data_IF_897361331610
#
_entry.id   IF_897361331610
#
_cell.length_a   1.000
_cell.length_b   1.000
_cell.length_c   1.000
_cell.angle_alpha   90.00
_cell.angle_beta   90.00
_cell.angle_gamma   90.00
#
_symmetry.space_group_name_H-M   'P 1'
#
loop_
_entity.id
_entity.type
_entity.pdbx_description
1 polymer ?
#
# COMPACT_ATOMS: atom_id res chain seq x y z
N UNK A 1 27.76 39.99 18.50
CA UNK A 1 27.65 39.22 17.21
C UNK A 1 27.58 37.86 17.51
N UNK A 2 26.36 37.48 17.87
CA UNK A 2 25.72 36.51 18.30
C UNK A 2 24.34 36.03 18.11
N UNK A 3 23.79 36.96 17.02
CA UNK A 3 22.07 36.76 16.83
C UNK A 3 22.31 36.42 15.20
N UNK A 4 23.24 35.89 14.55
CA UNK A 4 23.43 35.63 13.51
C UNK A 4 23.41 34.04 13.27
N UNK A 5 24.16 33.50 14.01
CA UNK A 5 24.24 31.80 14.03
C UNK A 5 22.81 31.03 14.10
N UNK A 6 21.67 31.76 15.04
CA UNK A 6 20.37 30.97 15.28
C UNK A 6 19.98 31.14 13.80
N UNK A 7 19.86 31.86 13.69
CA UNK A 7 18.81 32.18 12.14
C UNK A 7 19.55 31.36 10.60
N UNK A 8 20.83 30.72 10.81
CA UNK A 8 21.34 29.90 9.77
C UNK A 8 21.08 28.25 10.05
N UNK A 9 21.12 28.21 11.74
CA UNK A 9 20.58 26.89 12.12
C UNK A 9 19.12 26.59 11.34
N UNK A 10 18.36 27.56 11.99
CA UNK A 10 16.98 27.60 11.92
C UNK A 10 16.69 27.68 10.21
N UNK A 11 17.45 28.18 9.24
CA UNK A 11 17.63 28.17 7.61
C UNK A 11 17.98 26.58 7.06
N UNK A 12 18.94 26.08 8.16
CA UNK A 12 19.50 24.76 7.74
C UNK A 12 18.39 23.67 7.83
N UNK A 13 17.51 23.92 9.29
CA UNK A 13 16.63 22.46 9.35
C UNK A 13 15.11 23.32 8.68
N UNK A 14 15.13 24.32 8.29
CA UNK A 14 14.54 24.76 7.07
C UNK A 14 14.41 23.70 5.45
N UNK A 15 15.68 23.89 5.50
CA UNK A 15 15.95 23.25 4.14
C UNK A 15 15.93 21.75 3.87
N UNK A 16 15.42 20.91 5.14
CA UNK A 16 15.16 20.05 5.08
C UNK A 16 13.91 19.52 5.38
N UNK A 17 12.82 20.21 4.13
CA UNK A 17 11.75 19.34 4.22
C UNK A 17 11.36 18.17 3.50
N UNK A 18 11.56 17.13 4.65
CA UNK A 18 11.25 15.63 4.23
C UNK A 18 10.32 15.95 3.29
N UNK A 19 10.70 15.05 2.42
CA UNK A 19 9.92 14.67 1.21
C UNK A 19 9.53 13.16 1.24
N UNK A 20 8.23 13.08 1.83
CA UNK A 20 7.60 11.76 2.27
C UNK A 20 6.88 11.36 1.46
N UNK A 21 7.00 9.88 0.61
CA UNK A 21 6.23 9.09 -0.24
C UNK A 21 5.42 7.72 0.25
N UNK A 22 4.19 7.62 0.50
CA UNK A 22 3.21 6.65 0.86
C UNK A 22 3.55 5.66 -0.27
N UNK A 23 3.45 4.48 -0.44
CA UNK A 23 3.57 3.28 -1.47
C UNK A 23 2.48 2.38 -0.63
N UNK A 24 1.26 1.89 -1.81
CA UNK A 24 0.60 0.88 -1.38
C UNK A 24 0.87 -0.31 -2.61
N UNK A 25 0.99 -1.15 -1.87
CA UNK A 25 1.65 -2.82 -2.90
C UNK A 25 0.15 -3.40 -2.26
N UNK A 26 -0.25 -3.74 -3.32
CA UNK A 26 -1.61 -4.98 -3.18
C UNK A 26 -1.74 -6.23 -4.01
N UNK A 27 -2.66 -6.95 -3.84
CA UNK A 27 -2.16 -8.15 -5.43
C UNK A 27 -2.78 -9.28 -4.44
N UNK A 28 -3.19 -10.35 -5.51
CA UNK A 28 -3.43 -11.60 -4.76
C UNK A 28 -2.50 -12.15 -3.79
N UNK A 29 -2.28 -13.39 -3.44
CA UNK A 29 -0.95 -14.32 -2.68
C UNK A 29 -0.20 -14.63 -4.30
N UNK A 30 0.82 -14.61 -3.80
CA UNK A 30 1.79 -15.25 -4.36
C UNK A 30 2.15 -14.68 -5.87
N UNK A 31 2.03 -13.60 -5.73
CA UNK A 31 2.23 -11.99 -6.88
C UNK A 31 3.75 -11.23 -6.37
N UNK A 32 4.84 -12.32 -5.31
CA UNK A 32 5.84 -11.12 -5.49
C UNK A 32 5.93 -10.23 -4.79
N UNK A 33 4.82 -9.59 -3.83
CA UNK A 33 4.76 -8.06 -3.09
C UNK A 33 5.79 -8.13 -1.85
N UNK A 34 6.16 -9.19 -1.58
CA UNK A 34 6.96 -9.13 -0.12
C UNK A 34 9.00 -8.86 -0.65
N UNK A 35 8.87 -9.74 -1.99
CA UNK A 35 9.96 -9.40 -3.18
C UNK A 35 10.22 -7.63 -3.39
N UNK A 36 9.30 -7.08 -4.01
CA UNK A 36 8.90 -6.22 -4.62
C UNK A 36 9.23 -4.71 -3.49
N UNK A 37 8.90 -5.05 -2.44
CA UNK A 37 8.49 -4.25 -1.03
C UNK A 37 10.31 -4.63 -0.04
N UNK A 38 11.08 -5.56 -0.12
CA UNK A 38 12.09 -5.73 0.29
C UNK A 38 13.00 -4.70 -0.75
N UNK A 39 12.44 -4.93 -2.34
CA UNK A 39 13.93 -4.00 -3.21
C UNK A 39 13.32 -2.19 -2.90
N UNK A 40 12.45 -1.97 -2.87
CA UNK A 40 11.72 -0.31 -2.60
C UNK A 40 12.18 -0.03 -1.29
N UNK A 41 12.05 -0.67 -0.10
CA UNK A 41 12.64 -0.56 1.36
C UNK A 41 13.94 0.24 0.91
N UNK A 42 14.72 0.18 0.33
CA UNK A 42 16.08 0.24 0.16
C UNK A 42 16.48 1.81 -1.21
N UNK A 43 15.01 2.01 -0.95
CA UNK A 43 15.23 3.68 -2.10
C UNK A 43 15.23 4.58 -0.70
N UNK A 44 14.96 4.33 0.75
CA UNK A 44 15.42 5.52 1.87
C UNK A 44 15.40 4.51 2.65
N UNK A 45 17.00 5.30 3.92
CA UNK A 45 17.49 5.24 5.02
C UNK A 45 16.24 4.82 5.72
N UNK A 46 14.90 5.66 5.88
CA UNK A 46 14.39 6.05 6.78
C UNK A 46 12.96 5.52 6.65
N UNK A 47 12.99 4.35 6.41
CA UNK A 47 11.58 3.36 5.38
C UNK A 47 10.74 3.13 6.57
N UNK A 48 9.27 2.99 6.65
CA UNK A 48 8.56 2.24 7.77
C UNK A 48 7.78 1.58 6.60
N UNK A 49 7.59 0.17 7.18
CA UNK A 49 6.79 -1.11 6.41
C UNK A 49 5.36 -1.51 7.78
N UNK A 50 4.35 -0.86 6.53
CA UNK A 50 3.28 -1.13 7.62
C UNK A 50 2.73 -2.74 6.94
N UNK A 51 2.44 -3.77 7.45
CA UNK A 51 2.05 -5.01 6.95
C UNK A 51 0.35 -5.34 7.82
N UNK A 52 -0.49 -4.69 6.80
CA UNK A 52 -1.57 -5.44 7.15
C UNK A 52 -2.05 -6.73 7.65
N UNK A 53 -2.20 -7.36 8.39
CA UNK A 53 -2.28 -8.98 8.55
C UNK A 53 -3.45 -8.86 8.30
N UNK A 54 -4.19 -10.98 8.66
CA UNK A 54 -5.26 -11.09 8.55
C UNK A 54 -5.91 -10.51 9.67
N UNK A 55 -7.31 -9.92 9.48
CA UNK A 55 -8.33 -9.92 10.74
C UNK A 55 -8.52 -10.67 11.85
N UNK A 56 -7.86 -10.07 13.08
CA UNK A 56 -8.37 -10.90 14.26
C UNK A 56 -9.59 -10.76 14.82
N UNK A 57 -10.26 -12.36 15.18
CA UNK A 57 -11.53 -11.99 15.93
C UNK A 57 -12.03 -13.23 16.31
N UNK A 58 -12.84 -13.59 16.60
CA UNK A 58 -13.39 -15.30 16.60
C UNK A 58 -15.13 -14.79 16.10
N UNK A 59 -15.12 -13.51 15.12
CA UNK A 59 -16.98 -13.80 13.93
C UNK A 59 -16.68 -12.64 13.48
N UNK A 60 -17.01 -13.10 12.36
CA UNK A 60 -16.73 -11.85 11.12
C UNK A 60 -17.09 -10.65 11.37
N UNK A 61 -17.90 -10.27 12.45
CA UNK A 61 -18.26 -8.93 13.08
C UNK A 61 -16.77 -8.53 13.51
N UNK A 62 -16.43 -9.24 14.58
CA UNK A 62 -15.31 -9.26 15.18
C UNK A 62 -14.39 -8.59 14.22
N UNK A 63 -13.50 -9.64 13.20
CA UNK A 63 -12.94 -9.17 12.19
C UNK A 63 -13.10 -8.00 11.73
N UNK A 64 -14.31 -7.95 10.95
CA UNK A 64 -14.22 -6.10 10.25
C UNK A 64 -14.51 -5.49 10.92
N UNK A 65 -14.84 -5.29 12.15
CA UNK A 65 -14.71 -3.94 13.33
C UNK A 65 -13.21 -3.82 13.65
N UNK A 66 -12.56 -4.38 14.04
CA UNK A 66 -11.05 -4.89 14.42
C UNK A 66 -9.75 -4.69 12.93
N UNK A 67 -10.61 -5.28 11.90
CA UNK A 67 -9.80 -4.17 10.33
C UNK A 67 -9.91 -2.99 10.29
N UNK A 68 -11.43 -2.13 10.74
CA UNK A 68 -10.99 -1.04 10.44
C UNK A 68 -10.87 -0.51 11.66
N UNK A 69 -10.72 -0.37 12.63
CA UNK A 69 -9.90 -0.04 13.93
C UNK A 69 -8.51 0.07 13.39
N UNK A 70 -8.05 -1.13 12.72
CA UNK A 70 -6.51 -1.15 12.52
C UNK A 70 -6.19 -0.36 11.22
N UNK A 71 -6.91 -0.06 10.45
CA UNK A 71 -6.83 0.69 8.68
C UNK A 71 -6.66 2.65 9.79
N UNK A 72 -7.83 2.31 10.82
CA UNK A 72 -7.83 3.91 11.60
C UNK A 72 -6.68 4.55 12.05
N UNK A 73 -5.86 3.61 13.09
CA UNK A 73 -4.57 3.49 13.27
C UNK A 73 -3.61 3.85 12.81
N UNK A 74 -3.74 3.11 11.56
CA UNK A 74 -2.53 3.35 10.69
C UNK A 74 -2.44 4.80 9.94
N UNK A 75 -3.83 5.44 9.74
CA UNK A 75 -4.05 6.38 9.30
C UNK A 75 -3.62 7.48 10.12
N UNK A 76 -4.04 7.56 11.54
CA UNK A 76 -3.84 8.34 12.60
C UNK A 76 -1.87 8.43 12.63
N UNK A 77 -0.91 7.02 12.41
CA UNK A 77 -0.21 7.06 12.65
C UNK A 77 0.76 7.59 11.37
N UNK A 78 0.30 7.91 10.63
CA UNK A 78 0.46 8.54 9.45
C UNK A 78 0.65 10.11 9.64
N UNK A 79 -0.58 10.54 9.92
CA UNK A 79 -0.64 11.92 10.60
C UNK A 79 0.07 12.62 12.16
N UNK A 80 0.78 11.19 12.76
CA UNK A 80 1.25 11.77 13.99
C UNK A 80 2.71 12.30 13.42
N UNK A 81 3.12 13.35 14.15
CA UNK A 81 4.06 13.72 13.42
C UNK A 81 5.66 13.44 14.26
N UNK A 82 5.87 12.65 14.87
CA UNK A 82 6.57 11.25 14.94
C UNK A 82 6.98 10.46 14.08
N UNK A 83 6.37 10.52 12.91
CA UNK A 83 6.53 9.82 11.67
C UNK A 83 6.57 10.63 10.32
N UNK A 84 6.42 11.52 10.45
CA UNK A 84 6.57 12.96 9.64
C UNK A 84 8.08 13.64 9.83
N UNK A 85 8.71 13.30 10.60
CA UNK A 85 10.30 14.10 10.95
C UNK A 85 11.16 13.17 10.97
N UNK A 86 10.85 11.63 10.61
CA UNK A 86 11.68 10.25 10.83
C UNK A 86 11.22 9.25 9.34
N UNK A 87 10.50 9.33 9.09
CA UNK A 87 10.36 8.31 7.55
C UNK A 87 10.22 9.33 6.12
N UNK A 88 11.29 9.09 5.22
CA UNK A 88 11.04 9.58 4.05
C UNK A 88 10.44 8.65 3.16
N UNK A 89 9.59 7.21 3.86
CA UNK A 89 8.82 6.12 2.83
C UNK A 89 8.36 5.34 3.83
N UNK A 90 7.07 5.45 3.28
CA UNK A 90 5.72 4.40 4.04
C UNK A 90 5.62 3.36 3.17
N UNK A 91 5.80 2.34 3.47
CA UNK A 91 5.18 1.40 2.72
C UNK A 91 3.79 0.18 3.17
N UNK A 92 3.08 0.13 2.37
CA UNK A 92 1.83 -1.00 3.05
C UNK A 92 1.84 -1.81 2.22
N UNK A 93 2.28 -3.33 3.03
CA UNK A 93 2.23 -4.09 2.41
C UNK A 93 0.96 -4.91 2.57
N UNK A 94 -0.26 -4.68 1.80
CA UNK A 94 -1.53 -4.62 1.83
C UNK A 94 -2.20 -3.44 2.55
N UNK A 95 -3.45 -2.98 2.05
CA UNK A 95 -4.32 -2.03 3.13
C UNK A 95 -5.45 -2.48 2.73
N UNK A 96 -6.33 -1.05 2.57
CA UNK A 96 -7.73 -0.93 2.89
C UNK A 96 -8.40 -1.45 1.15
N UNK A 97 -7.39 -1.29 0.07
CA UNK A 97 -7.78 -2.17 -0.96
C UNK A 97 -8.10 -3.85 -0.88
N UNK A 98 -7.36 -4.32 -0.08
CA UNK A 98 -6.92 -5.81 -0.05
C UNK A 98 -8.80 -6.22 0.73
N UNK A 99 -9.49 -5.16 1.52
CA UNK A 99 -10.49 -5.49 2.07
C UNK A 99 -11.92 -5.50 1.17
N UNK A 100 -11.91 -4.90 -0.21
CA UNK A 100 -12.82 -4.63 -1.19
C UNK A 100 -12.70 -6.11 -1.76
N UNK A 101 -11.43 -6.75 -2.00
CA UNK A 101 -11.28 -8.22 -2.15
C UNK A 101 -11.98 -9.57 -1.22
N UNK A 102 -10.94 -9.39 0.01
CA UNK A 102 -10.60 -10.45 0.94
C UNK A 102 -12.32 -9.81 1.80
N UNK A 103 -12.41 -8.85 2.14
CA UNK A 103 -13.42 -8.88 3.19
C UNK A 103 -14.70 -9.02 2.25
N UNK A 104 -14.96 -9.08 1.33
CA UNK A 104 -16.41 -9.02 0.60
C UNK A 104 -16.58 -10.59 0.55
N UNK A 105 -15.17 -11.00 0.03
CA UNK A 105 -15.33 -12.74 -0.79
C UNK A 105 -15.80 -13.52 0.89
N UNK A 106 -14.77 -13.20 1.80
CA UNK A 106 -14.44 -14.06 3.21
C UNK A 106 -14.92 -13.80 3.93
N UNK A 107 -15.40 -12.58 4.40
CA UNK A 107 -16.16 -12.01 5.38
C UNK A 107 -17.49 -10.91 5.27
N UNK A 108 -17.86 -12.01 4.34
CA UNK A 108 -19.67 -11.35 4.30
C UNK A 108 -19.56 -9.49 4.31
N UNK A 109 -18.78 -8.62 3.93
CA UNK A 109 -18.62 -7.42 3.57
C UNK A 109 -19.70 -6.97 2.63
N UNK A 110 -20.27 -5.94 3.28
CA UNK A 110 -20.91 -5.60 1.43
C UNK A 110 -19.65 -4.17 1.17
N UNK A 111 -20.21 -4.50 -0.31
CA UNK A 111 -19.20 -3.82 -1.32
C UNK A 111 -19.31 -2.63 -1.39
N UNK A 112 -20.20 -2.11 -1.35
CA UNK A 112 -20.17 -0.73 -1.51
C UNK A 112 -20.34 0.19 0.04
N UNK A 113 -20.33 -0.52 1.11
CA UNK A 113 -19.58 0.06 2.42
C UNK A 113 -18.17 0.22 2.55
N UNK A 114 -17.65 -1.07 1.92
CA UNK A 114 -16.55 -0.53 1.85
C UNK A 114 -15.41 -0.17 0.55
N UNK A 115 -16.26 0.45 -0.34
CA UNK A 115 -15.85 1.28 -1.33
C UNK A 115 -15.70 2.63 -0.69
N UNK A 116 -16.95 3.21 -0.08
CA UNK A 116 -17.09 4.10 0.56
C UNK A 116 -15.95 4.98 1.72
N UNK A 117 -15.96 3.84 2.68
CA UNK A 117 -14.32 3.82 3.23
C UNK A 117 -13.06 3.99 2.62
N UNK A 118 -13.12 2.90 1.65
CA UNK A 118 -12.12 3.06 0.59
C UNK A 118 -11.73 4.92 0.19
N UNK A 119 -12.98 5.37 -0.08
CA UNK A 119 -12.87 6.90 -0.96
C UNK A 119 -12.72 7.46 0.19
N UNK A 120 -13.15 7.38 1.44
CA UNK A 120 -12.90 8.39 2.94
C UNK A 120 -11.42 8.66 2.91
N UNK A 121 -10.82 7.17 3.45
CA UNK A 121 -9.10 7.22 3.13
C UNK A 121 -8.45 7.79 2.14
N UNK A 122 -9.00 7.99 0.83
CA UNK A 122 -8.66 8.21 -0.64
C UNK A 122 -8.60 9.69 -0.14
N UNK A 123 -9.50 10.49 0.18
CA UNK A 123 -9.74 11.99 0.23
C UNK A 123 -9.29 12.25 1.61
N UNK A 124 -9.00 12.19 2.63
CA UNK A 124 -8.04 11.89 3.47
C UNK A 124 -6.86 12.11 3.26
N UNK A 125 -5.89 11.16 2.46
CA UNK A 125 -4.79 11.38 1.95
C UNK A 125 -4.44 12.48 0.86
N UNK A 126 -5.64 12.78 0.13
CA UNK A 126 -5.75 14.20 -0.95
C UNK A 126 -5.76 15.18 -0.39
N UNK A 127 -6.05 15.23 1.07
CA UNK A 127 -6.48 17.08 1.56
C UNK A 127 -4.58 16.47 2.28
N UNK A 128 -4.23 15.96 3.06
CA UNK A 128 -3.00 15.87 3.84
C UNK A 128 -1.87 16.10 2.39
N UNK A 129 -1.75 15.70 1.65
CA UNK A 129 -1.09 16.44 0.16
C UNK A 129 -1.14 17.78 0.13
N UNK A 130 -2.31 18.61 0.11
CA UNK A 130 -2.90 19.79 0.23
C UNK A 130 -2.67 20.62 1.76
N UNK A 131 -2.32 19.98 2.53
CA UNK A 131 -2.25 20.57 4.12
C UNK A 131 -1.17 21.60 3.83
N UNK A 132 -0.86 22.48 4.25
CA UNK A 132 0.35 23.53 5.23
C UNK A 132 0.54 23.01 5.94
N UNK A 133 1.51 21.87 6.18
CA UNK A 133 2.26 20.94 7.37
C UNK A 133 3.97 21.44 6.81
N UNK A 134 4.87 21.30 7.74
CA UNK A 134 6.02 21.46 7.06
C UNK A 134 6.74 20.26 6.75
N UNK A 135 6.21 19.22 6.28
CA UNK A 135 5.92 17.60 5.36
C UNK A 135 5.48 18.32 4.37
N UNK A 136 5.93 18.07 3.17
CA UNK A 136 5.55 17.78 2.04
C UNK A 136 5.69 16.42 1.33
N UNK A 137 4.19 15.55 1.34
CA UNK A 137 4.23 14.70 1.13
C UNK A 137 4.24 14.78 -0.53
N UNK A 138 5.06 14.00 -1.00
CA UNK A 138 5.07 14.25 -2.67
C UNK A 138 4.28 12.88 -3.16
N UNK A 139 3.78 12.46 -2.97
CA UNK A 139 3.04 11.21 -3.32
C UNK A 139 2.77 10.17 -2.44
N UNK A 140 0.75 9.81 -2.98
CA UNK A 140 0.75 8.39 -2.72
C UNK A 140 0.70 7.84 -3.80
N UNK A 141 1.24 6.38 -4.22
CA UNK A 141 1.12 5.83 -5.13
C UNK A 141 0.83 4.22 -4.67
N UNK A 142 -0.69 3.55 -5.79
CA UNK A 142 -0.57 2.64 -5.31
C UNK A 142 -0.73 1.72 -6.12
N UNK A 143 0.39 0.36 -6.44
CA UNK A 143 1.41 -0.05 -7.31
C UNK A 143 0.08 -1.43 -7.34
N UNK A 144 0.00 -2.35 -7.78
CA UNK A 144 -1.53 -3.93 -7.92
C UNK A 144 -0.07 -4.05 -8.73
N UNK A 145 -0.01 -5.89 -8.05
CA UNK A 145 0.76 -6.71 -8.45
C UNK A 145 -0.33 -8.02 -8.75
N UNK A 146 -0.30 -8.16 -10.84
CA UNK A 146 -1.11 -9.29 -10.84
C UNK A 146 -0.21 -10.49 -11.65
N UNK A 147 -0.84 -11.63 -10.93
CA UNK A 147 -0.45 -13.20 -12.01
C UNK A 147 -1.44 -13.36 -12.82
N UNK A 148 -1.53 -13.16 -13.75
CA UNK A 148 -2.47 -13.78 -14.88
C UNK A 148 -2.53 -15.17 -15.24
N UNK A 149 -1.61 -16.04 -14.34
CA UNK A 149 -2.01 -17.06 -14.74
C UNK A 149 -2.01 -18.02 -13.22
N UNK A 150 -3.54 -18.76 -13.61
CA UNK A 150 -3.66 -19.30 -11.94
C UNK A 150 -2.74 -20.64 -11.94
N UNK A 151 -2.52 -21.30 -12.91
CA UNK A 151 -1.57 -22.31 -13.01
C UNK A 151 -0.35 -21.77 -12.27
N UNK A 152 0.54 -20.92 -12.32
CA UNK A 152 1.54 -20.71 -11.47
C UNK A 152 1.02 -19.76 -10.76
N UNK A 153 -0.01 -19.77 -10.08
CA UNK A 153 -0.19 -19.09 -8.97
C UNK A 153 -0.81 -19.95 -7.82
N UNK A 154 -0.94 -21.49 -8.05
CA UNK A 154 -1.52 -22.85 -7.56
C UNK A 154 -0.01 -23.44 -7.14
N UNK A 155 0.69 -23.66 -8.58
CA UNK A 155 2.03 -23.92 -8.35
C UNK A 155 2.86 -23.81 -7.52
N UNK A 156 2.84 -22.65 -6.92
CA UNK A 156 3.92 -21.67 -6.11
C UNK A 156 2.87 -21.59 -4.69
N UNK A 157 2.17 -22.61 -4.70
CA UNK A 157 1.75 -22.22 -2.67
C UNK A 157 2.39 -22.46 -1.90
N UNK A 158 2.71 -21.91 -0.63
CA UNK A 158 3.43 -22.33 0.21
C UNK A 158 2.52 -23.10 1.58
N UNK A 159 1.31 -22.66 0.90
CA UNK A 159 0.48 -23.30 2.16
C UNK A 159 -0.43 -22.09 2.90
N UNK A 160 0.16 -21.03 2.91
CA UNK A 160 -0.20 -19.99 3.73
C UNK A 160 -1.34 -18.94 3.05
N UNK A 161 -1.84 -19.35 2.03
CA UNK A 161 -2.79 -18.93 0.96
C UNK A 161 -3.62 -18.86 1.38
N UNK A 162 -4.53 -17.98 1.57
CA UNK A 162 -6.25 -18.23 1.26
C UNK A 162 -7.11 -18.92 0.30
N UNK A 163 -6.52 -18.23 -0.70
CA UNK A 163 -7.31 -19.18 -1.97
C UNK A 163 -6.77 -20.32 -2.67
N UNK A 164 -6.98 -21.52 -2.52
CA UNK A 164 -6.14 -22.90 -2.53
C UNK A 164 -7.37 -23.32 -3.86
N UNK A 165 -7.91 -22.84 -4.47
CA UNK A 165 -8.82 -23.20 -5.86
C UNK A 165 -8.48 -22.28 -6.88
N UNK A 166 -8.57 -22.67 -8.29
CA UNK A 166 -8.95 -21.89 -9.47
C UNK A 166 -9.99 -20.73 -9.24
N UNK A 167 -11.37 -20.91 -9.12
CA UNK A 167 -12.13 -20.06 -8.98
C UNK A 167 -12.32 -18.42 -7.93
N UNK A 168 -11.31 -18.86 -6.88
CA UNK A 168 -10.92 -18.25 -5.80
C UNK A 168 -10.12 -17.42 -6.44
N UNK A 169 -9.04 -17.73 -6.98
CA UNK A 169 -8.35 -16.90 -7.54
C UNK A 169 -8.09 -15.70 -8.49
N UNK A 170 -9.32 -16.06 -9.39
CA UNK A 170 -9.85 -15.79 -10.58
C UNK A 170 -10.91 -14.87 -9.79
N UNK A 171 -11.62 -14.96 -8.84
CA UNK A 171 -12.60 -14.27 -8.40
C UNK A 171 -11.92 -12.68 -7.80
N UNK A 172 -10.78 -13.26 -6.85
CA UNK A 172 -9.76 -12.54 -6.16
C UNK A 172 -9.35 -11.19 -6.92
N UNK A 173 -8.43 -11.76 -8.44
CA UNK A 173 -8.15 -10.91 -8.96
C UNK A 173 -9.07 -10.04 -10.14
N UNK A 174 -10.60 -10.86 -9.96
CA UNK A 174 -11.40 -9.65 -10.87
C UNK A 174 -11.92 -8.60 -9.98
N UNK A 175 -11.71 -8.76 -8.44
CA UNK A 175 -12.21 -7.48 -7.41
C UNK A 175 -10.87 -7.11 -7.25
N UNK A 176 -9.73 -7.17 -7.81
CA UNK A 176 -8.44 -6.62 -7.52
C UNK A 176 -8.32 -5.58 -8.40
N UNK A 177 -8.55 -6.20 -9.97
CA UNK A 177 -9.41 -5.09 -11.04
C UNK A 177 -10.12 -3.97 -10.89
N UNK A 178 -11.32 -4.47 -10.79
CA UNK A 178 -12.22 -3.48 -10.15
C UNK A 178 -12.06 -2.50 -8.88
N UNK A 179 -11.74 -2.82 -7.96
CA UNK A 179 -10.96 -1.71 -7.01
C UNK A 179 -9.49 -0.81 -7.31
N UNK A 180 -8.93 -1.57 -8.43
CA UNK A 180 -8.01 -0.80 -8.82
C UNK A 180 -8.24 0.55 -9.67
N UNK A 181 -9.58 0.26 -10.93
CA UNK A 181 -10.16 1.10 -11.21
C UNK A 181 -10.71 2.04 -10.68
N UNK A 182 -11.54 1.47 -9.47
CA UNK A 182 -12.39 2.72 -9.00
C UNK A 182 -11.49 4.14 -8.05
N UNK A 183 -10.19 3.53 -7.97
CA UNK A 183 -9.68 4.26 -6.91
C UNK A 183 -8.71 5.22 -7.59
N UNK A 184 -9.11 6.32 -6.88
CA UNK A 184 -8.60 7.39 -7.39
C UNK A 184 -7.28 8.36 -7.10
N UNK A 185 -6.63 7.50 -6.18
CA UNK A 185 -5.08 8.01 -6.18
C UNK A 185 -4.34 7.46 -7.36
N UNK A 186 -2.98 7.91 -7.54
CA UNK A 186 -2.00 7.70 -8.63
C UNK A 186 -1.68 5.72 -8.57
N UNK A 187 -2.15 5.13 -9.56
CA UNK A 187 -1.56 4.27 -9.42
C UNK A 187 -1.26 3.40 -11.03
N UNK A 188 -0.60 2.43 -10.95
CA UNK A 188 0.47 1.43 -11.44
C UNK A 188 -0.23 0.20 -11.79
N UNK A 189 -0.73 -0.96 -12.17
CA UNK A 189 -0.88 -2.61 -12.35
C UNK A 189 0.31 -2.86 -12.67
N UNK A 190 0.56 -3.59 -12.26
CA UNK A 190 2.48 -4.28 -12.91
C UNK A 190 1.97 -6.00 -13.11
N UNK A 191 2.26 -6.40 -14.37
CA UNK A 191 1.82 -8.27 -14.59
C UNK A 191 3.26 -8.65 -14.10
N UNK A 192 3.00 -9.50 -13.10
CA UNK A 192 3.82 -10.34 -12.56
C UNK A 192 5.00 -11.41 -13.66
N UNK A 193 4.03 -12.27 -14.48
CA UNK A 193 4.24 -13.51 -15.17
C UNK A 193 4.33 -13.03 -16.77
N UNK A 194 4.90 -13.76 -17.35
CA UNK A 194 4.73 -13.97 -18.90
C UNK A 194 4.34 -15.50 -19.34
N UNK A 195 3.30 -15.64 -19.59
CA UNK A 195 2.63 -17.26 -19.76
C UNK A 195 2.91 -17.60 -18.43
N UNK A 196 3.49 -18.72 -18.47
CA UNK A 196 3.57 -20.03 -17.20
C UNK A 196 4.72 -19.64 -16.34
N UNK A 197 5.18 -18.08 -16.32
CA UNK A 197 6.77 -17.68 -15.80
C UNK A 197 6.41 -16.62 -15.06
N UNK A 198 7.14 -16.48 -13.74
CA UNK A 198 7.76 -14.88 -13.63
C UNK A 198 8.87 -14.94 -13.98
N UNK A 199 8.08 -13.07 -14.49
CA UNK A 199 9.08 -12.09 -15.02
C UNK A 199 10.47 -11.90 -14.29
N UNK A 200 11.77 -11.40 -14.37
CA UNK A 200 12.43 -11.30 -13.95
C UNK A 200 12.05 -9.96 -12.52
N UNK A 201 12.65 -10.03 -11.39
CA UNK A 201 12.58 -9.38 -10.30
C UNK A 201 12.78 -7.63 -10.67
N UNK A 202 14.02 -7.86 -10.96
CA UNK A 202 14.82 -6.39 -11.60
C UNK A 202 13.53 -5.13 -12.83
N UNK A 203 12.93 -6.36 -13.49
CA UNK A 203 12.30 -5.10 -14.42
C UNK A 203 10.83 -5.31 -13.82
N UNK A 204 10.27 -5.86 -12.79
CA UNK A 204 8.95 -5.49 -12.27
C UNK A 204 9.68 -3.93 -11.19
N UNK A 205 10.45 -4.28 -10.25
CA UNK A 205 11.42 -3.25 -9.71
C UNK A 205 11.34 -1.78 -10.58
N UNK A 206 12.25 -1.95 -12.19
CA UNK A 206 12.12 -0.85 -12.89
C UNK A 206 11.16 0.00 -12.72
N UNK A 207 9.99 -1.23 -13.02
CA UNK A 207 8.59 -0.66 -13.73
C UNK A 207 8.14 -0.16 -12.84
N UNK A 208 8.21 -0.10 -11.72
CA UNK A 208 7.73 0.22 -10.34
C UNK A 208 8.35 1.70 -9.71
N UNK A 209 9.61 1.56 -9.80
CA UNK A 209 10.56 3.16 -9.69
C UNK A 209 9.98 4.11 -10.69
N UNK A 210 10.51 3.59 -12.24
CA UNK A 210 9.60 4.38 -13.34
C UNK A 210 8.36 4.78 -12.67
N UNK A 211 7.44 4.42 -12.65
CA UNK A 211 6.14 4.66 -11.97
C UNK A 211 6.24 6.27 -10.81
N UNK A 212 6.74 5.71 -9.71
CA UNK A 212 7.30 6.24 -8.45
C UNK A 212 7.66 7.98 -8.58
N UNK A 213 8.63 7.55 -9.97
CA UNK A 213 9.47 9.04 -9.69
C UNK A 213 8.92 9.77 -10.78
N UNK A 214 7.95 9.35 -11.76
CA UNK A 214 7.46 10.41 -12.54
C UNK A 214 6.32 11.76 -11.67
#
# INVERSE_FOLDING_TARGET
>A
MKFLDGYLYINIIYKFILHMKIIIVEGTDRTGKDTLINELKNMSNHTLIIHCGKPVGNTLKEQNRNQNILFNDYLKKIYEDKYFGVCDLIIFNRAWYGEYVYGTIYRERDKEDVLKMINCVEQDLKLFNNAKCKTKLDGVYYIQLINDSTKLALSNDDGNSISIDENNILRETSLFHEIFNKSQIKKKMIIVNDGDKFRDKNEILKEALDFINQ
#
